data_IF_865844276797
#
_entry.id   IF_865844276797
#
_cell.length_a   1.000
_cell.length_b   1.000
_cell.length_c   1.000
_cell.angle_alpha   90.00
_cell.angle_beta   90.00
_cell.angle_gamma   90.00
#
_symmetry.space_group_name_H-M   'P 1'
#
loop_
_entity.id
_entity.type
_entity.pdbx_description
1 polymer ?
#
# COMPACT_ATOMS: atom_id res chain seq x y z
N UNK A 1 -7.39 13.54 -17.25
CA UNK A 1 -6.72 12.07 -17.31
C UNK A 1 -5.66 11.68 -16.28
N UNK A 2 -5.73 11.53 -15.28
CA UNK A 2 -4.76 11.23 -14.62
C UNK A 2 -4.00 9.63 -14.95
N UNK A 3 -2.13 10.19 -14.50
CA UNK A 3 -1.03 9.49 -15.10
C UNK A 3 -1.62 8.31 -14.45
N UNK A 4 -1.23 6.61 -15.07
CA UNK A 4 -1.08 5.63 -14.21
C UNK A 4 -0.52 5.30 -13.24
N UNK A 5 0.94 6.19 -13.11
CA UNK A 5 1.71 6.58 -12.01
C UNK A 5 1.10 7.48 -11.09
N UNK A 6 0.28 8.62 -11.21
CA UNK A 6 -1.01 8.97 -10.37
C UNK A 6 -1.71 8.55 -9.74
N UNK A 7 -2.35 7.33 -10.01
CA UNK A 7 -3.13 6.73 -9.62
C UNK A 7 -2.36 5.64 -8.27
N UNK A 8 -1.74 4.94 -9.22
CA UNK A 8 -0.52 4.14 -8.45
C UNK A 8 -0.63 4.88 -7.23
N UNK A 9 0.33 5.75 -6.73
CA UNK A 9 0.65 6.80 -5.75
C UNK A 9 -0.20 6.91 -4.88
N UNK A 10 -2.01 7.35 -5.48
CA UNK A 10 -2.88 7.36 -4.66
C UNK A 10 -3.70 5.55 -3.79
N UNK A 11 -3.29 4.65 -4.97
CA UNK A 11 -3.20 3.58 -4.26
C UNK A 11 -2.78 2.83 -3.34
N UNK A 12 -1.09 3.33 -3.35
CA UNK A 12 -0.20 3.65 -2.50
C UNK A 12 -0.36 4.28 -1.03
N UNK A 13 -0.48 5.68 -1.13
CA UNK A 13 -0.98 6.45 -0.15
C UNK A 13 -2.23 5.48 1.10
N UNK A 14 -3.46 5.62 0.40
CA UNK A 14 -4.37 4.55 0.66
C UNK A 14 -4.28 3.35 1.54
N UNK A 15 -2.85 2.34 0.61
CA UNK A 15 -2.72 1.23 1.74
C UNK A 15 -1.87 1.75 2.79
N UNK A 16 -0.92 2.91 2.89
CA UNK A 16 -0.24 2.96 4.17
C UNK A 16 -0.81 3.51 4.61
N UNK A 17 -2.12 4.35 4.90
CA UNK A 17 -2.89 4.68 5.55
C UNK A 17 -4.10 3.75 6.35
N UNK A 18 -4.28 2.24 5.71
CA UNK A 18 -5.09 1.68 6.17
C UNK A 18 -4.28 1.00 7.26
N UNK A 19 -2.85 0.75 6.50
CA UNK A 19 -1.14 -0.07 7.92
C UNK A 19 -1.51 0.54 8.93
N UNK A 20 -1.28 2.29 9.08
CA UNK A 20 -1.16 2.75 9.79
C UNK A 20 -2.07 2.71 10.81
N UNK A 21 -3.92 2.67 10.12
CA UNK A 21 -4.60 2.72 11.23
C UNK A 21 -4.82 1.45 12.46
N UNK A 22 -4.49 0.20 11.39
CA UNK A 22 -4.32 -0.85 11.87
C UNK A 22 -3.36 -1.01 13.00
N UNK A 23 -2.09 -0.50 13.10
CA UNK A 23 -0.86 -0.27 13.88
C UNK A 23 -1.34 0.48 14.53
N UNK A 24 -2.28 1.50 14.52
CA UNK A 24 -1.98 2.47 15.76
C UNK A 24 -3.79 1.99 16.68
N UNK A 25 -4.54 1.25 16.10
CA UNK A 25 -5.78 0.52 17.08
C UNK A 25 -5.53 -0.91 16.94
N UNK A 26 -4.98 -1.41 17.94
CA UNK A 26 -4.76 -2.63 18.71
C UNK A 26 -5.95 -3.08 19.00
N UNK A 27 -6.96 -4.90 18.95
CA UNK A 27 -7.70 -4.76 19.13
C UNK A 27 -8.40 -4.77 20.36
N UNK A 28 -9.63 -4.40 20.55
CA UNK A 28 -9.87 -3.76 21.85
C UNK A 28 -10.32 -5.55 22.94
N UNK A 29 -10.31 -6.46 22.30
CA UNK A 29 -10.77 -7.63 23.17
C UNK A 29 -9.45 -8.58 22.74
N UNK A 30 -8.48 -9.77 23.10
CA UNK A 30 -7.97 -10.77 22.90
C UNK A 30 -8.20 -11.81 22.45
N UNK A 31 -9.94 -12.12 21.88
CA UNK A 31 -10.07 -12.52 21.30
C UNK A 31 -10.34 -12.40 19.97
N UNK A 32 -9.92 -11.53 19.50
CA UNK A 32 -9.37 -10.47 18.59
C UNK A 32 -7.96 -10.30 17.88
N UNK A 33 -7.18 -10.87 18.45
CA UNK A 33 -6.08 -10.79 18.41
C UNK A 33 -5.25 -11.45 16.81
N UNK A 34 -6.08 -12.94 16.49
CA UNK A 34 -5.74 -13.80 15.84
C UNK A 34 -5.67 -12.86 14.50
N UNK A 35 -7.32 -12.26 14.57
CA UNK A 35 -7.98 -11.57 13.30
C UNK A 35 -7.21 -10.51 12.73
N UNK A 36 -7.00 -9.61 14.03
CA UNK A 36 -6.56 -8.18 13.48
C UNK A 36 -4.88 -8.58 12.91
N UNK A 37 -4.58 -9.10 13.78
CA UNK A 37 -2.90 -10.01 12.65
C UNK A 37 -2.97 -10.17 11.56
N UNK A 38 -3.95 -10.99 11.28
CA UNK A 38 -4.04 -11.31 9.85
C UNK A 38 -4.88 -10.11 8.88
N UNK A 39 -5.56 -8.98 9.44
CA UNK A 39 -6.08 -7.98 8.77
C UNK A 39 -4.57 -7.32 8.59
N UNK A 40 -3.66 -7.55 9.15
CA UNK A 40 -2.45 -6.16 9.51
C UNK A 40 -1.95 -6.94 8.44
N UNK A 41 -1.56 -8.23 8.13
CA UNK A 41 -1.02 -9.30 7.27
C UNK A 41 -1.15 -8.31 6.09
N UNK A 42 -2.20 -8.72 5.68
CA UNK A 42 -3.28 -8.35 4.22
C UNK A 42 -2.99 -7.07 4.12
N UNK A 43 -2.90 -6.05 4.88
CA UNK A 43 -2.91 -4.94 4.65
C UNK A 43 -1.43 -4.32 4.15
N UNK A 44 -0.35 -5.08 5.09
CA UNK A 44 0.98 -4.90 4.85
C UNK A 44 1.51 -5.14 3.37
N UNK A 45 1.20 -6.17 3.19
CA UNK A 45 0.98 -6.94 1.87
C UNK A 45 0.51 -6.44 0.67
N UNK A 46 -0.57 -5.26 0.59
CA UNK A 46 -1.54 -4.93 -0.26
C UNK A 46 -0.39 -3.25 -0.62
N UNK A 47 0.23 -2.73 0.95
CA UNK A 47 0.96 -1.78 0.92
C UNK A 47 2.42 -1.92 0.12
N UNK A 48 3.10 -3.31 0.03
CA UNK A 48 3.98 -3.82 -0.39
C UNK A 48 3.47 -3.86 -1.95
N UNK A 49 3.08 -4.33 -2.57
CA UNK A 49 2.46 -4.76 -3.81
C UNK A 49 1.63 -2.89 -4.45
N UNK A 50 1.23 -2.05 -3.81
CA UNK A 50 1.15 -1.14 -4.67
C UNK A 50 2.44 -0.39 -4.40
N UNK A 51 2.84 -0.18 -3.60
CA UNK A 51 4.49 0.45 -3.98
C UNK A 51 5.32 -0.33 -4.88
N UNK A 52 5.78 -1.70 -5.08
CA UNK A 52 6.05 -2.72 -6.03
C UNK A 52 5.83 -1.77 -7.27
N UNK A 53 4.56 -1.63 -8.18
CA UNK A 53 3.53 -1.26 -8.97
C UNK A 53 4.25 0.34 -9.24
N UNK A 54 4.02 1.73 -7.86
CA UNK A 54 4.97 2.69 -7.74
C UNK A 54 6.28 3.13 -8.76
N UNK A 55 6.83 2.09 -7.91
CA UNK A 55 8.92 1.54 -8.84
C UNK A 55 8.87 1.04 -9.99
N UNK A 56 7.93 0.24 -10.57
CA UNK A 56 8.09 -0.09 -11.87
C UNK A 56 7.43 0.63 -12.81
N UNK A 57 6.28 1.71 -12.86
CA UNK A 57 5.91 3.11 -13.08
C UNK A 57 7.00 3.96 -13.54
N UNK A 58 7.72 4.23 -12.36
CA UNK A 58 8.96 5.42 -12.00
C UNK A 58 10.13 4.93 -13.08
N UNK A 59 10.65 3.58 -13.23
CA UNK A 59 11.34 3.11 -14.01
C UNK A 59 10.95 3.04 -15.28
N UNK A 60 9.88 3.01 -15.51
CA UNK A 60 9.14 2.44 -17.01
C UNK A 60 9.08 4.12 -17.10
N UNK A 61 8.76 5.18 -16.63
CA UNK A 61 8.75 6.21 -17.11
C UNK A 61 9.83 7.39 -17.27
N UNK A 62 10.98 6.97 -16.61
CA UNK A 62 12.22 6.94 -16.77
C UNK A 62 12.69 6.43 -17.73
N UNK A 63 12.73 5.49 -18.27
CA UNK A 63 13.50 4.85 -20.05
C UNK A 63 12.71 5.11 -20.90
N UNK A 64 11.36 6.17 -20.72
CA UNK A 64 10.91 6.82 -22.43
C UNK A 64 11.21 8.42 -22.31
N UNK A 65 12.08 8.42 -21.33
CA UNK A 65 12.07 9.68 -21.42
C UNK A 65 13.75 10.18 -21.92
N UNK A 66 13.93 9.30 -21.87
CA UNK A 66 15.75 9.01 -22.79
C UNK A 66 15.99 8.74 -24.06
N UNK A 67 15.11 8.71 -24.96
CA UNK A 67 15.20 8.36 -26.32
C UNK A 67 15.26 9.63 -26.95
#
# INVERSE_FOLDING_TARGET
MYSDLEHARQAWDRAKNIVQQLESRPPAKPEDASRHQAELHLARLRAYMTQGRVIALERGCLGAQGL
#
